data_IF_483120434216
#
_entry.id   IF_483120434216
#
_cell.length_a   1.000
_cell.length_b   1.000
_cell.length_c   1.000
_cell.angle_alpha   90.00
_cell.angle_beta   90.00
_cell.angle_gamma   90.00
#
_symmetry.space_group_name_H-M   'P 1'
#
loop_
_entity.id
_entity.type
_entity.pdbx_description
1 polymer ?
#
# COMPACT_ATOMS: atom_id res chain seq x y z
N UNK A 1 9.67 13.52 -13.03
CA UNK A 1 9.88 13.35 -11.01
C UNK A 1 10.11 14.77 -11.01
N UNK A 2 9.86 14.85 -9.46
CA UNK A 2 9.17 16.33 -8.84
C UNK A 2 10.80 16.01 -7.62
N UNK A 3 11.20 16.85 -7.34
CA UNK A 3 12.45 16.90 -6.42
C UNK A 3 12.34 17.78 -4.72
N UNK A 4 10.95 17.19 -4.96
CA UNK A 4 9.91 18.28 -3.68
C UNK A 4 10.31 16.99 -2.60
N UNK A 5 10.26 17.55 -1.36
CA UNK A 5 10.93 16.93 -0.02
C UNK A 5 9.57 16.53 0.72
N UNK A 6 9.13 15.48 1.80
CA UNK A 6 7.53 15.25 2.00
C UNK A 6 7.62 16.38 2.68
N UNK A 7 8.09 16.91 3.56
CA UNK A 7 8.13 17.97 4.52
C UNK A 7 7.67 19.24 3.77
N UNK A 8 8.22 19.69 2.51
CA UNK A 8 7.70 20.64 1.45
C UNK A 8 5.98 20.43 0.94
N UNK A 9 6.10 19.37 0.71
CA UNK A 9 4.91 18.49 -0.04
C UNK A 9 3.75 18.71 0.81
N UNK A 10 3.85 18.56 2.24
CA UNK A 10 2.57 18.46 3.63
C UNK A 10 2.55 20.42 3.56
N UNK A 11 3.46 20.82 3.80
CA UNK A 11 3.36 22.20 3.59
C UNK A 11 2.50 22.85 2.79
N UNK A 12 3.19 22.34 1.41
CA UNK A 12 1.80 22.91 0.29
C UNK A 12 0.91 22.35 0.26
N UNK A 13 0.69 21.20 0.25
CA UNK A 13 -0.76 20.57 0.81
C UNK A 13 -2.17 21.41 1.58
N UNK A 14 -1.44 21.41 3.01
CA UNK A 14 -1.83 21.92 3.82
C UNK A 14 -2.73 23.47 3.49
N UNK A 15 -1.95 24.12 3.00
CA UNK A 15 -2.18 25.20 2.90
C UNK A 15 -2.86 25.41 1.38
N UNK A 16 -3.34 24.24 0.68
CA UNK A 16 -3.90 24.48 -0.32
C UNK A 16 -5.60 24.54 -0.69
N UNK A 17 -5.80 24.79 0.68
CA UNK A 17 -7.53 24.63 1.34
C UNK A 17 -8.49 24.01 0.23
N UNK A 18 -7.55 22.84 -0.27
CA UNK A 18 -8.68 22.07 -1.13
C UNK A 18 -8.58 20.64 -0.27
N UNK A 19 -9.88 20.15 0.03
CA UNK A 19 -10.47 18.47 0.73
C UNK A 19 -9.91 17.61 -0.34
N UNK A 20 -8.48 16.96 0.03
CA UNK A 20 -8.52 15.96 -0.23
C UNK A 20 -7.46 14.71 0.19
N UNK A 21 -7.38 13.81 -0.12
CA UNK A 21 -6.24 12.50 0.17
C UNK A 21 -5.06 12.74 0.04
N UNK A 22 -4.22 12.04 0.65
CA UNK A 22 -2.58 11.78 0.55
C UNK A 22 -2.49 10.70 0.73
N UNK A 23 -1.85 9.96 -0.50
CA UNK A 23 -2.11 8.13 -0.44
C UNK A 23 -0.06 8.71 -0.77
N UNK A 24 1.24 8.33 0.14
CA UNK A 24 2.00 7.99 0.47
C UNK A 24 3.19 6.60 -0.22
N UNK A 25 3.59 6.69 -1.01
CA UNK A 25 3.66 5.36 -1.87
C UNK A 25 5.36 4.98 -1.20
N UNK A 26 5.49 4.05 -0.50
CA UNK A 26 7.37 3.95 0.12
C UNK A 26 7.63 2.80 -0.97
N UNK A 27 8.58 3.18 -1.05
CA UNK A 27 9.76 2.01 -2.07
C UNK A 27 10.76 1.32 -1.38
N UNK A 28 11.16 1.76 -0.12
CA UNK A 28 11.87 1.07 1.00
C UNK A 28 11.66 1.24 2.43
N UNK A 29 12.75 0.49 2.89
CA UNK A 29 12.41 0.76 4.70
C UNK A 29 12.87 1.99 5.18
N UNK A 30 14.08 2.46 3.99
CA UNK A 30 14.65 3.72 4.55
C UNK A 30 13.97 4.62 4.44
N UNK A 31 12.91 5.01 3.33
CA UNK A 31 12.18 5.80 3.21
C UNK A 31 11.34 6.18 3.97
N UNK A 32 10.69 4.77 4.34
CA UNK A 32 9.22 5.13 5.92
C UNK A 32 10.39 5.39 6.87
N UNK A 33 11.21 5.13 6.92
CA UNK A 33 11.88 5.31 8.30
C UNK A 33 12.09 6.62 8.61
N UNK A 34 13.00 7.47 7.20
CA UNK A 34 13.12 8.56 7.39
C UNK A 34 11.99 9.51 7.27
N UNK A 35 10.86 9.03 7.04
CA UNK A 35 9.15 9.96 6.76
C UNK A 35 8.84 9.82 8.01
N UNK A 36 9.25 9.21 9.09
CA UNK A 36 8.20 8.70 10.25
C UNK A 36 8.09 10.41 11.37
N UNK A 37 9.15 10.79 11.54
CA UNK A 37 9.66 12.51 12.04
C UNK A 37 8.09 12.92 11.57
N UNK A 38 8.58 13.31 10.43
CA UNK A 38 7.66 14.16 9.51
C UNK A 38 6.52 13.97 9.78
N UNK A 39 5.85 12.89 9.02
CA UNK A 39 4.50 12.43 9.24
C UNK A 39 3.53 12.17 10.81
N UNK A 40 4.42 11.87 12.10
CA UNK A 40 3.72 12.20 13.36
C UNK A 40 4.00 13.85 13.50
N UNK A 41 4.53 14.14 13.39
CA UNK A 41 4.50 15.87 13.36
C UNK A 41 3.25 16.23 12.59
N UNK A 42 2.86 15.93 11.44
CA UNK A 42 2.16 16.04 10.74
C UNK A 42 0.37 16.01 10.70
N UNK A 43 0.52 14.31 11.27
CA UNK A 43 -0.44 13.55 11.41
C UNK A 43 -1.29 14.15 12.78
N UNK A 44 -0.27 14.88 13.99
CA UNK A 44 -0.61 15.19 15.07
C UNK A 44 -0.68 16.43 15.24
N UNK A 45 -0.19 17.51 14.14
CA UNK A 45 -0.95 19.08 14.27
C UNK A 45 -2.45 18.80 14.40
N UNK A 46 -3.01 19.59 15.05
CA UNK A 46 -4.61 20.13 15.00
C UNK A 46 -5.27 20.20 14.10
N UNK A 47 -4.15 20.97 13.26
CA UNK A 47 -5.01 21.51 12.39
C UNK A 47 -5.67 20.45 10.87
N UNK A 48 -4.94 19.21 10.80
CA UNK A 48 -4.89 18.04 10.36
C UNK A 48 -6.26 17.11 9.88
N UNK A 49 -7.06 17.86 8.67
CA UNK A 49 -8.40 17.62 8.34
C UNK A 49 -8.50 16.51 7.45
N UNK A 50 -7.25 16.28 6.40
CA UNK A 50 -7.49 14.70 5.65
C UNK A 50 -6.94 13.40 5.78
N UNK A 51 -7.95 12.41 5.09
CA UNK A 51 -7.15 11.07 5.56
C UNK A 51 -5.70 11.25 4.58
N UNK A 52 -5.11 10.63 5.27
CA UNK A 52 -3.58 9.67 5.07
C UNK A 52 -3.40 8.44 4.58
N UNK A 53 -3.31 7.94 3.08
CA UNK A 53 -2.70 6.78 3.18
C UNK A 53 -1.68 6.00 3.38
N UNK A 54 -1.00 5.39 3.86
CA UNK A 54 0.63 4.64 3.76
C UNK A 54 0.31 3.50 2.56
N UNK A 55 0.72 3.75 1.90
CA UNK A 55 1.24 2.40 1.06
C UNK A 55 2.68 1.79 0.68
N UNK A 56 2.16 0.73 0.17
CA UNK A 56 3.82 -0.42 0.50
C UNK A 56 3.54 -1.47 -0.53
N UNK A 57 4.62 -1.86 -1.59
CA UNK A 57 4.50 -3.81 -1.89
C UNK A 57 5.43 -4.27 -0.76
N UNK A 58 5.05 -4.98 0.28
CA UNK A 58 5.09 -5.44 1.08
C UNK A 58 5.37 -6.68 1.24
N UNK A 59 4.86 -7.64 0.15
CA UNK A 59 5.05 -8.68 -0.39
C UNK A 59 5.29 -9.25 -1.62
N UNK A 60 6.61 -10.28 -2.22
CA UNK A 60 6.50 -10.44 -3.68
C UNK A 60 5.35 -10.76 -4.22
N UNK A 61 5.01 -10.39 -5.30
CA UNK A 61 4.10 -10.76 -6.17
C UNK A 61 4.42 -11.46 -7.02
N UNK A 62 3.32 -12.00 -8.12
CA UNK A 62 3.67 -12.94 -9.30
C UNK A 62 4.27 -11.79 -10.85
N UNK A 63 4.46 -13.27 -10.92
CA UNK A 63 6.22 -12.78 -12.48
C UNK A 63 7.06 -12.63 -11.86
N UNK A 64 7.59 -13.18 -10.65
CA UNK A 64 9.11 -13.14 -10.41
C UNK A 64 9.56 -11.48 -10.25
N UNK A 65 8.74 -10.43 -9.62
CA UNK A 65 9.23 -9.10 -9.59
C UNK A 65 10.71 -9.11 -9.13
N UNK A 66 11.74 -8.23 -9.88
CA UNK A 66 13.10 -8.01 -9.42
C UNK A 66 12.89 -7.01 -8.32
N UNK A 67 12.01 -6.42 -8.35
CA UNK A 67 11.94 -5.34 -7.20
C UNK A 67 11.56 -6.00 -5.80
N UNK A 68 12.32 -5.65 -5.31
CA UNK A 68 12.17 -5.97 -3.56
C UNK A 68 11.38 -5.31 -2.67
N UNK A 69 10.45 -6.50 -1.94
CA UNK A 69 9.14 -5.92 -1.00
C UNK A 69 9.94 -4.41 -0.11
N UNK A 70 9.30 -3.79 0.50
CA UNK A 70 9.49 -2.56 1.12
C UNK A 70 8.56 -3.94 2.43
N UNK A 71 10.11 -4.13 3.96
CA UNK A 71 9.86 -4.75 5.11
C UNK A 71 8.55 -4.86 5.81
N UNK A 72 7.85 -5.71 5.58
CA UNK A 72 6.30 -6.47 5.83
C UNK A 72 6.37 -6.01 8.00
N UNK A 73 7.02 -6.37 7.84
CA UNK A 73 7.37 -6.19 9.55
C UNK A 73 7.41 -4.50 10.09
N UNK A 74 8.57 -4.39 9.41
CA UNK A 74 8.81 -2.65 10.04
C UNK A 74 7.62 -1.64 9.65
N UNK A 75 7.09 -1.69 8.14
CA UNK A 75 6.42 -1.05 7.60
C UNK A 75 4.98 -1.25 8.48
N UNK A 76 4.62 -2.69 8.94
CA UNK A 76 3.40 -2.85 9.65
C UNK A 76 3.38 -2.79 10.90
N UNK A 77 4.11 -3.02 11.66
CA UNK A 77 4.29 -2.76 12.92
C UNK A 77 4.58 -0.75 13.64
N UNK A 78 5.41 -0.49 12.52
CA UNK A 78 5.40 1.21 12.73
C UNK A 78 4.08 2.03 12.38
N UNK A 79 3.09 1.23 11.39
CA UNK A 79 2.01 2.41 10.43
C UNK A 79 1.01 1.70 12.29
N UNK A 80 0.88 0.86 12.41
CA UNK A 80 -0.47 0.24 13.40
C UNK A 80 0.00 1.19 14.51
N UNK A 81 1.37 0.80 15.09
CA UNK A 81 1.59 1.50 16.24
C UNK A 81 1.71 3.25 16.33
N UNK A 82 2.27 3.69 15.14
CA UNK A 82 2.78 5.02 15.04
C UNK A 82 1.67 6.20 14.45
N UNK A 83 1.14 4.96 13.66
CA UNK A 83 -0.30 5.63 12.46
C UNK A 83 -1.54 5.16 12.77
N UNK A 84 -1.98 5.30 13.73
CA UNK A 84 -3.49 4.32 13.88
C UNK A 84 -4.72 5.01 13.04
N UNK A 85 -4.45 6.39 12.93
CA UNK A 85 -5.23 7.12 12.07
C UNK A 85 -5.28 6.87 10.64
N UNK A 86 -4.37 6.49 10.02
CA UNK A 86 -3.98 6.51 8.61
C UNK A 86 -4.63 4.91 8.14
N UNK A 87 -5.02 5.04 7.15
CA UNK A 87 -5.48 3.83 6.00
C UNK A 87 -4.08 3.04 5.27
N UNK A 88 -4.13 2.23 5.76
CA UNK A 88 -2.72 0.79 5.23
C UNK A 88 -3.76 -0.14 3.86
N UNK A 89 -2.81 1.10 3.19
CA UNK A 89 -2.80 -0.36 1.54
C UNK A 89 -1.93 -0.84 1.26
N UNK A 90 -1.93 -2.02 1.59
CA UNK A 90 -0.74 -3.36 1.41
C UNK A 90 -0.41 -3.86 0.24
N UNK A 91 0.33 -4.15 -0.89
CA UNK A 91 0.39 -4.62 -2.25
C UNK A 91 1.29 -5.98 -2.30
N UNK A 92 1.52 -6.46 -3.64
CA UNK A 92 2.58 -7.30 -3.80
C UNK A 92 3.69 -6.35 -5.32
N UNK A 93 4.88 -6.79 -4.69
CA UNK A 93 6.02 -6.34 -6.15
C UNK A 93 5.56 -7.33 -7.12
N UNK A 94 5.45 -6.74 -8.13
CA UNK A 94 4.55 -7.17 -9.46
C UNK A 94 4.92 -6.52 -10.68
N UNK A 95 5.48 -7.59 -11.80
CA UNK A 95 6.22 -7.34 -12.87
C UNK A 95 5.55 -7.73 -13.92
N UNK A 96 4.72 -6.30 -14.34
CA UNK A 96 3.57 -6.99 -15.71
C UNK A 96 3.85 -5.40 -16.13
N UNK A 97 3.43 -6.13 -18.01
CA UNK A 97 3.99 -5.41 -18.99
C UNK A 97 5.19 -5.67 -19.51
N UNK A 98 5.91 -5.28 -20.79
CA UNK A 98 7.29 -5.43 -21.55
C UNK A 98 7.29 -6.82 -21.88
N UNK A 99 5.82 -7.02 -22.73
CA UNK A 99 5.83 -8.51 -23.10
C UNK A 99 5.39 -9.84 -21.71
N UNK A 100 4.74 -9.23 -20.91
CA UNK A 100 4.55 -10.09 -19.70
C UNK A 100 2.92 -9.56 -19.59
N UNK A 101 2.44 -10.40 -19.94
CA UNK A 101 0.75 -10.10 -19.47
C UNK A 101 -0.27 -10.95 -19.32
N UNK A 102 0.30 -12.16 -18.14
CA UNK A 102 0.11 -13.21 -17.73
C UNK A 102 0.79 -13.53 -16.44
N UNK A 103 -0.40 -13.47 -15.10
CA UNK A 103 0.08 -13.53 -13.77
C UNK A 103 -1.26 -13.66 -12.95
N UNK A 104 -1.32 -14.32 -12.18
CA UNK A 104 -1.78 -14.84 -10.42
C UNK A 104 -1.60 -14.78 -9.19
N UNK A 105 -2.28 -14.00 -8.62
CA UNK A 105 -1.97 -14.32 -7.18
C UNK A 105 -2.38 -15.45 -6.63
N UNK A 106 -1.18 -16.26 -5.95
CA UNK A 106 -1.32 -17.61 -5.58
C UNK A 106 -1.73 -17.34 -4.22
N UNK A 107 -2.56 -18.82 -3.98
CA UNK A 107 -2.67 -19.43 -2.76
C UNK A 107 -1.51 -19.00 -1.33
N UNK A 108 -0.48 -19.00 -1.55
CA UNK A 108 0.63 -18.88 -0.69
C UNK A 108 0.95 -17.41 -1.22
N UNK A 109 0.64 -16.87 -1.76
CA UNK A 109 0.61 -14.98 -1.90
C UNK A 109 -0.19 -14.06 -0.87
N UNK A 110 -1.48 -15.08 -0.88
CA UNK A 110 -2.47 -14.51 -0.13
C UNK A 110 -2.15 -14.81 1.59
N UNK A 111 -1.63 -16.18 2.11
CA UNK A 111 -1.26 -16.30 2.72
C UNK A 111 -0.33 -15.63 3.62
N UNK A 112 0.91 -15.31 3.07
CA UNK A 112 1.68 -14.68 3.01
C UNK A 112 1.72 -13.38 3.92
N UNK A 113 1.07 -12.58 2.93
CA UNK A 113 -0.03 -11.65 3.40
C UNK A 113 -0.68 -11.15 4.68
N UNK A 114 -1.72 -12.32 4.93
CA UNK A 114 -2.66 -12.87 5.72
C UNK A 114 -1.34 -12.72 6.99
N UNK A 115 -0.82 -13.64 7.26
CA UNK A 115 0.14 -14.14 8.32
C UNK A 115 1.33 -12.66 8.27
N UNK A 116 1.27 -11.56 7.59
CA UNK A 116 2.30 -10.54 7.57
C UNK A 116 1.10 -9.96 8.07
N UNK A 117 -0.46 -9.39 8.13
CA UNK A 117 -1.11 -8.64 8.75
C UNK A 117 -1.54 -9.13 10.52
N UNK A 118 -1.40 -10.57 10.41
CA UNK A 118 -1.81 -11.41 11.90
C UNK A 118 -0.63 -10.76 12.59
N UNK A 119 0.69 -11.21 12.04
CA UNK A 119 1.86 -11.29 12.97
C UNK A 119 2.39 -10.01 13.51
N UNK A 120 2.02 -8.74 12.88
CA UNK A 120 2.23 -7.12 13.12
C UNK A 120 0.71 -6.97 13.76
N UNK A 121 -0.19 -7.67 14.54
CA UNK A 121 -1.50 -7.08 14.88
C UNK A 121 -2.40 -6.29 14.16
N UNK A 122 -2.38 -6.30 13.39
CA UNK A 122 -3.27 -5.37 12.02
C UNK A 122 -4.84 -5.45 12.43
N UNK A 123 -5.32 -4.94 12.86
CA UNK A 123 -6.76 -5.32 13.61
C UNK A 123 -7.68 -4.06 12.65
N UNK A 124 -7.04 -2.69 11.98
CA UNK A 124 -7.85 -2.49 11.08
C UNK A 124 -8.15 -2.84 9.85
N UNK A 125 -9.10 -2.47 9.36
CA UNK A 125 -9.20 -1.95 7.95
C UNK A 125 -8.44 -2.18 7.01
N UNK A 126 -7.76 -2.71 5.80
CA UNK A 126 -7.29 -2.55 4.80
C UNK A 126 -7.28 -2.53 3.71
N UNK A 127 -6.59 -1.82 2.71
CA UNK A 127 -6.82 -2.30 1.33
C UNK A 127 -5.69 -2.95 0.96
N UNK A 128 -6.25 -3.60 -0.35
CA UNK A 128 -5.21 -4.44 -0.92
C UNK A 128 -4.43 -4.13 -2.15
N UNK A 129 -3.74 -3.06 -2.48
CA UNK A 129 -2.99 -2.59 -3.71
C UNK A 129 -2.90 -3.89 -4.67
N UNK A 130 -3.71 -4.35 -5.84
CA UNK A 130 -3.71 -5.52 -6.49
C UNK A 130 -3.54 -4.89 -7.94
N UNK A 131 -2.73 -4.81 -8.69
CA UNK A 131 -2.80 -4.93 -10.46
C UNK A 131 -3.95 -5.47 -11.14
N UNK A 132 -4.29 -4.62 -12.28
CA UNK A 132 -5.80 -5.03 -12.54
C UNK A 132 -5.42 -5.69 -13.53
N UNK A 133 -4.47 -6.44 -14.12
CA UNK A 133 -4.20 -7.42 -15.64
C UNK A 133 -3.88 -8.56 -14.69
N UNK A 134 -3.92 -8.60 -13.50
CA UNK A 134 -3.09 -10.02 -12.69
C UNK A 134 -4.66 -10.38 -12.42
N UNK A 135 -5.30 -9.24 -11.58
CA UNK A 135 -6.41 -9.63 -10.31
C UNK A 135 -7.79 -10.11 -11.26
N UNK A 136 -7.60 -9.58 -12.39
CA UNK A 136 -8.42 -10.80 -14.03
C UNK A 136 -8.62 -12.12 -13.16
N UNK A 137 -7.29 -12.31 -13.41
CA UNK A 137 -7.21 -13.61 -13.72
C UNK A 137 -6.97 -14.46 -12.00
N UNK A 138 -7.12 -14.08 -10.73
CA UNK A 138 -7.27 -14.10 -9.41
C UNK A 138 -8.36 -13.78 -8.37
N UNK A 139 -9.71 -14.36 -9.26
CA UNK A 139 -11.03 -14.05 -8.80
C UNK A 139 -11.74 -14.63 -7.26
N UNK A 140 -10.87 -16.20 -7.68
CA UNK A 140 -10.74 -16.90 -6.28
C UNK A 140 -10.00 -16.42 -4.90
N UNK A 141 -8.75 -16.28 -5.19
CA UNK A 141 -7.96 -16.00 -4.17
C UNK A 141 -8.19 -14.41 -3.64
N UNK A 142 -8.43 -13.41 -4.37
CA UNK A 142 -8.65 -12.01 -3.88
C UNK A 142 -10.30 -12.13 -3.05
N UNK A 143 -11.26 -13.09 -3.88
CA UNK A 143 -12.60 -13.12 -3.00
C UNK A 143 -12.15 -13.71 -1.53
N UNK A 144 -11.23 -14.76 -1.51
CA UNK A 144 -10.69 -15.16 -0.32
C UNK A 144 -10.01 -14.66 0.82
N UNK A 145 -8.89 -13.44 -0.29
CA UNK A 145 -8.22 -12.34 0.83
C UNK A 145 -9.23 -11.53 1.53
N UNK A 146 -10.43 -10.96 0.86
CA UNK A 146 -10.83 -10.50 1.25
C UNK A 146 -12.40 -10.85 2.08
N UNK A 147 -12.79 -12.19 2.35
CA UNK A 147 -13.56 -13.02 2.83
C UNK A 147 -13.01 -13.55 4.15
N UNK A 148 -11.76 -13.49 4.21
CA UNK A 148 -10.52 -13.67 5.66
C UNK A 148 -10.06 -12.65 6.21
N UNK A 149 -10.19 -10.82 5.74
CA UNK A 149 -9.38 -10.15 6.26
C UNK A 149 -10.90 -9.64 7.07
N UNK A 150 -9.86 -8.51 7.89
CA UNK A 150 -10.98 -7.66 8.77
C UNK A 150 -11.91 -6.92 7.76
N UNK A 151 -13.38 -7.15 8.28
CA UNK A 151 -14.52 -6.58 8.26
C UNK A 151 -14.36 -4.92 7.50
N UNK A 152 -14.76 -4.72 6.52
CA UNK A 152 -14.46 -3.48 5.36
C UNK A 152 -13.10 -3.46 4.84
N UNK A 153 -12.17 -4.05 4.95
CA UNK A 153 -11.10 -4.31 4.20
C UNK A 153 -11.56 -4.87 2.47
N UNK A 154 -10.85 -3.82 2.28
CA UNK A 154 -10.84 -3.30 0.32
C UNK A 154 -10.14 -4.07 -0.46
N UNK A 155 -10.04 -3.70 -2.25
CA UNK A 155 -9.43 -4.06 -2.61
C UNK A 155 -8.97 -2.28 -3.83
N UNK A 156 -7.90 -2.06 -3.54
CA UNK A 156 -7.43 -1.28 -4.61
C UNK A 156 -6.70 -1.55 -5.70
N UNK A 157 -7.62 -1.56 -6.97
CA UNK A 157 -7.62 -2.24 -8.34
C UNK A 157 -6.60 -0.94 -9.39
N UNK A 158 -5.46 -1.21 -9.54
CA UNK A 158 -4.90 0.01 -10.05
C UNK A 158 -3.98 -1.01 -11.46
N UNK A 159 -3.79 -0.12 -12.87
CA UNK A 159 -2.96 -0.11 -13.93
C UNK A 159 -2.06 1.06 -14.36
N UNK A 160 -0.67 0.52 -14.18
CA UNK A 160 0.26 1.38 -14.91
C UNK A 160 0.11 1.50 -16.14
N UNK A 161 -0.39 1.04 -17.13
CA UNK A 161 -0.46 1.14 -18.39
C UNK A 161 -1.48 1.39 -18.93
N UNK A 162 -1.94 1.80 -20.43
CA UNK A 162 -2.87 1.56 -21.23
C UNK A 162 -3.46 0.29 -21.75
N UNK A 163 -1.56 -0.23 -21.53
CA UNK A 163 -1.90 -1.74 -22.66
C UNK A 163 -1.94 -2.66 -21.68
N UNK A 164 -1.78 -2.90 -20.11
CA UNK A 164 -2.50 -3.51 -18.90
C UNK A 164 -3.86 -4.02 -19.72
N UNK A 165 -3.57 -4.89 -20.70
CA UNK A 165 -5.30 -5.46 -21.10
C UNK A 165 -6.08 -6.40 -19.63
N UNK A 166 -7.11 -5.87 -19.54
CA UNK A 166 -8.30 -6.06 -18.79
C UNK A 166 -8.88 -7.33 -19.14
#
# INVERSE_FOLDING_TARGET
TSDLSLEDFLEIFSKSGVRKGIKLDFKSREAFSHSQFILEAALYSRDMDYPVWLNADIIKGPVNSEVEPVDADYFLSRSVTKFPVATLSVGWTTRFGNGIDKGEYTVEMIEEMTDALNRNLVTSPVTFAVRAGIAAQSYDQLSNLIGSSVPGSTLTIWSSSPNDKI
#
